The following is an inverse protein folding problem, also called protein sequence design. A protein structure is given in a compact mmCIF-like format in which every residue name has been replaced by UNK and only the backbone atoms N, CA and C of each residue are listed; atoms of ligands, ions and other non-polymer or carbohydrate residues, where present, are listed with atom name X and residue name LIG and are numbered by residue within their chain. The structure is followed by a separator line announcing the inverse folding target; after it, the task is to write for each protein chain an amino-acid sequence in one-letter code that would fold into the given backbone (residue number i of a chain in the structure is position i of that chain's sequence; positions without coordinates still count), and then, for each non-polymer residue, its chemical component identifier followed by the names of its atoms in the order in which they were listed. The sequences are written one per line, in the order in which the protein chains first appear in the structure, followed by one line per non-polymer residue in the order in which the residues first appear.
data_IF_773930261938
#
_entry.id   IF_773930261938
#
_cell.length_a   1.000
_cell.length_b   1.000
_cell.length_c   1.000
_cell.angle_alpha   90.00
_cell.angle_beta   90.00
_cell.angle_gamma   90.00
#
_symmetry.space_group_name_H-M   'P 1'
#
loop_
_entity.id
_entity.type
_entity.pdbx_description
1 polymer ?
#
# COMPACT_ATOMS: atom_id res chain seq x y z
N UNK A 1 -10.99 27.42 -0.85
CA UNK A 1 -10.68 26.91 -1.94
C UNK A 1 -11.62 26.21 -2.91
N UNK A 2 -12.87 26.64 -3.44
CA UNK A 2 -13.90 25.36 -3.27
C UNK A 2 -13.50 24.50 -4.76
N UNK A 3 -12.91 25.07 -5.54
CA UNK A 3 -12.11 23.97 -6.85
C UNK A 3 -11.63 22.98 -6.52
N UNK A 4 -10.66 23.24 -5.56
CA UNK A 4 -9.70 22.06 -4.91
C UNK A 4 -10.42 20.96 -4.12
N UNK A 5 -11.11 21.47 -3.18
CA UNK A 5 -12.17 20.70 -2.42
C UNK A 5 -13.13 19.67 -3.53
N UNK A 6 -13.83 20.51 -4.27
CA UNK A 6 -14.57 19.32 -5.69
C UNK A 6 -14.13 18.82 -5.92
N UNK A 7 -12.84 18.85 -6.54
CA UNK A 7 -11.97 18.07 -6.78
C UNK A 7 -11.36 16.86 -6.37
N UNK A 8 -11.08 16.89 -5.15
CA UNK A 8 -10.51 16.01 -4.37
C UNK A 8 -12.14 14.91 -3.53
N UNK A 9 -13.03 15.48 -3.60
CA UNK A 9 -13.91 15.13 -3.49
C UNK A 9 -14.75 14.32 -4.39
N UNK A 10 -14.68 14.73 -5.77
CA UNK A 10 -15.21 13.87 -7.15
C UNK A 10 -14.25 12.85 -6.98
N UNK A 11 -12.98 12.71 -6.80
CA UNK A 11 -12.31 11.96 -7.00
C UNK A 11 -12.36 10.95 -6.27
N UNK A 12 -13.00 11.35 -4.80
CA UNK A 12 -12.99 9.93 -3.52
C UNK A 12 -14.34 9.53 -3.89
N UNK A 13 -15.38 10.23 -4.61
CA UNK A 13 -17.03 9.86 -4.93
C UNK A 13 -16.58 8.77 -6.40
N UNK A 14 -15.81 8.89 -7.26
CA UNK A 14 -15.76 8.55 -8.40
C UNK A 14 -15.78 6.62 -8.07
N UNK A 15 -14.90 5.84 -7.21
CA UNK A 15 -14.67 5.26 -6.69
C UNK A 15 -15.44 4.13 -6.07
N UNK A 16 -16.02 5.10 -5.21
CA UNK A 16 -17.18 5.15 -4.09
C UNK A 16 -18.47 4.28 -5.21
N UNK A 17 -18.85 3.86 -6.01
CA UNK A 17 -19.84 2.96 -6.27
C UNK A 17 -19.71 1.86 -6.62
N UNK A 18 -18.01 1.41 -6.68
CA UNK A 18 -17.40 0.24 -6.48
C UNK A 18 -17.51 -0.73 -5.20
N UNK A 19 -17.33 -0.20 -3.99
CA UNK A 19 -17.87 -0.29 -3.03
C UNK A 19 -19.79 -1.38 -3.56
N UNK A 20 -20.65 -0.59 -3.78
CA UNK A 20 -22.03 -1.34 -3.50
C UNK A 20 -22.07 -2.23 -4.36
N UNK A 21 -20.97 -2.08 -5.87
CA UNK A 21 -20.70 -3.45 -6.47
C UNK A 21 -20.27 -4.64 -6.22
N UNK A 22 -19.39 -4.87 -5.29
CA UNK A 22 -18.80 -5.30 -5.12
C UNK A 22 -19.78 -6.25 -3.99
N UNK A 23 -20.23 -5.07 -2.84
CA UNK A 23 -20.80 -5.23 -1.55
C UNK A 23 -22.03 -6.04 -1.63
N UNK A 24 -23.06 -5.48 -3.31
CA UNK A 24 -24.52 -6.68 -3.35
C UNK A 24 -24.20 -7.52 -4.43
N UNK A 25 -22.91 -7.76 -5.42
CA UNK A 25 -22.73 -8.94 -5.80
C UNK A 25 -23.05 -10.19 -5.14
N UNK A 26 -23.61 -11.32 -6.25
CA UNK A 26 -23.76 -12.85 -5.33
C UNK A 26 -22.69 -13.11 -5.33
N UNK A 27 -22.41 -13.47 -4.71
CA UNK A 27 -20.99 -13.86 -4.40
C UNK A 27 -20.64 -15.53 -4.09
N UNK A 28 -20.03 -16.49 -5.02
CA UNK A 28 -19.72 -18.01 -4.65
C UNK A 28 -18.22 -18.01 -4.26
N UNK A 29 -18.10 -19.50 -3.60
CA UNK A 29 -16.37 -19.57 -3.45
C UNK A 29 -15.82 -19.71 -4.93
N UNK A 30 -16.29 -20.59 -5.98
CA UNK A 30 -15.85 -20.29 -6.97
C UNK A 30 -15.43 -18.19 -7.59
N UNK A 31 -16.26 -17.80 -7.63
CA UNK A 31 -16.31 -16.22 -8.04
C UNK A 31 -15.59 -15.67 -7.03
N UNK A 32 -14.99 -15.71 -5.62
CA UNK A 32 -14.33 -15.54 -4.62
C UNK A 32 -12.91 -15.94 -5.08
N UNK A 33 -12.65 -17.00 -5.13
CA UNK A 33 -11.38 -17.44 -5.92
C UNK A 33 -10.87 -17.45 -6.85
N UNK A 34 -11.73 -16.83 -8.17
CA UNK A 34 -11.55 -16.08 -9.54
C UNK A 34 -10.80 -15.02 -9.35
N UNK A 35 -11.84 -13.99 -8.64
CA UNK A 35 -11.43 -12.59 -8.02
C UNK A 35 -9.95 -12.64 -7.25
N UNK A 36 -9.62 -13.67 -6.80
CA UNK A 36 -8.96 -13.21 -6.02
C UNK A 36 -7.45 -13.71 -6.78
N UNK A 37 -7.22 -14.79 -7.57
CA UNK A 37 -6.76 -15.18 -8.41
C UNK A 37 -6.50 -13.91 -9.20
N UNK A 38 -7.11 -13.53 -10.00
CA UNK A 38 -6.85 -12.25 -11.04
C UNK A 38 -6.49 -11.21 -9.72
N UNK A 39 -6.57 -10.70 -9.33
CA UNK A 39 -5.95 -9.59 -8.24
C UNK A 39 -4.42 -10.08 -7.91
N UNK A 40 -4.34 -11.11 -7.48
CA UNK A 40 -2.81 -11.52 -6.97
C UNK A 40 -1.95 -12.13 -8.72
N UNK A 41 -2.87 -11.88 -9.81
CA UNK A 41 -1.82 -12.30 -10.94
C UNK A 41 -1.43 -10.91 -11.61
N UNK A 42 -2.46 -9.93 -11.51
CA UNK A 42 -2.17 -8.57 -11.61
C UNK A 42 -1.28 -8.20 -10.89
N UNK A 43 -0.81 -8.29 -9.64
CA UNK A 43 -0.22 -8.11 -8.84
C UNK A 43 1.85 -8.62 -9.29
N UNK A 44 0.85 -9.66 -9.76
CA UNK A 44 2.95 -10.74 -10.02
C UNK A 44 2.76 -10.09 -11.29
N UNK A 45 2.02 -10.19 -12.31
CA UNK A 45 2.64 -8.81 -13.52
C UNK A 45 3.03 -7.40 -13.12
N UNK A 46 2.61 -6.87 -12.49
CA UNK A 46 2.96 -5.27 -12.21
C UNK A 46 4.40 -5.88 -10.96
N UNK A 47 4.31 -6.81 -10.60
CA UNK A 47 5.89 -6.83 -9.71
C UNK A 47 7.24 -7.57 -11.17
N UNK A 48 6.64 -7.89 -11.83
CA UNK A 48 7.63 -8.65 -13.03
C UNK A 48 8.09 -7.45 -13.65
N UNK A 49 7.03 -6.08 -14.19
CA UNK A 49 7.18 -5.09 -14.89
C UNK A 49 8.38 -4.53 -13.71
N UNK A 50 7.75 -4.16 -12.77
CA UNK A 50 8.48 -3.48 -11.75
C UNK A 50 10.24 -3.96 -11.70
N UNK A 51 10.19 -5.30 -11.32
CA UNK A 51 11.50 -5.54 -11.32
C UNK A 51 12.53 -5.61 -12.65
N UNK A 52 11.76 -5.88 -14.13
CA UNK A 52 12.43 -5.66 -14.88
C UNK A 52 13.15 -4.30 -15.16
N UNK A 53 12.52 -3.09 -15.16
CA UNK A 53 12.75 -2.12 -14.99
C UNK A 53 13.70 -1.47 -13.78
N UNK A 54 13.52 -1.84 -13.15
CA UNK A 54 15.07 -2.25 -11.63
C UNK A 54 15.99 -2.75 -12.13
N UNK A 55 16.01 -3.62 -13.24
CA UNK A 55 16.96 -4.47 -13.74
C UNK A 55 17.79 -3.70 -14.60
N UNK A 56 16.90 -2.57 -15.44
CA UNK A 56 17.97 -1.78 -16.99
C UNK A 56 18.73 -0.83 -16.19
N UNK A 57 18.78 -0.69 -15.00
CA UNK A 57 19.84 0.47 -14.76
C UNK A 57 21.30 -0.44 -14.34
N UNK A 58 21.06 -1.52 -14.28
CA UNK A 58 22.53 -2.07 -14.53
C UNK A 58 23.30 -2.86 -15.29
N UNK A 59 22.43 -2.38 -16.57
CA UNK A 59 22.78 -3.03 -18.33
C UNK A 59 23.18 -1.36 -19.06
N UNK A 60 21.84 -0.45 -18.74
CA UNK A 60 21.79 0.69 -19.76
C UNK A 60 22.33 1.77 -18.74
N UNK A 61 22.44 2.17 -17.37
CA UNK A 61 22.65 2.97 -16.97
C UNK A 61 21.36 3.65 -16.31
N UNK A 62 21.81 4.21 -14.93
CA UNK A 62 20.38 4.82 -14.25
C UNK A 62 19.72 5.92 -15.70
N UNK A 63 20.17 7.23 -15.81
CA UNK A 63 19.87 7.82 -16.97
C UNK A 63 19.05 7.49 -17.81
N UNK A 64 19.71 6.38 -18.85
CA UNK A 64 19.26 5.99 -19.86
C UNK A 64 17.74 5.17 -19.61
N UNK A 65 17.72 4.35 -18.67
CA UNK A 65 16.65 3.51 -17.74
C UNK A 65 15.34 4.70 -17.14
N UNK A 66 16.10 5.73 -16.92
CA UNK A 66 14.97 6.64 -16.34
C UNK A 66 14.27 7.43 -17.60
N UNK A 67 14.95 7.78 -18.90
CA UNK A 67 14.54 8.27 -19.95
C UNK A 67 13.54 7.72 -20.23
N UNK A 68 13.99 6.03 -20.88
CA UNK A 68 13.56 5.12 -21.91
C UNK A 68 11.94 4.48 -20.46
N UNK A 69 12.18 4.97 -19.14
CA UNK A 69 10.74 4.57 -18.21
C UNK A 69 9.53 5.87 -18.30
N UNK A 70 10.25 7.33 -18.25
CA UNK A 70 9.86 8.31 -18.48
C UNK A 70 8.88 7.83 -19.56
N UNK A 71 9.52 7.73 -20.98
CA UNK A 71 8.77 7.68 -21.96
C UNK A 71 7.48 6.94 -22.08
N UNK A 72 8.07 5.03 -21.30
CA UNK A 72 7.04 4.48 -21.43
C UNK A 72 5.79 4.90 -20.63
N UNK A 73 5.60 5.85 -19.56
CA UNK A 73 4.74 5.41 -18.36
C UNK A 73 3.78 7.11 -18.96
N UNK A 74 4.89 7.69 -19.70
CA UNK A 74 3.76 8.90 -20.01
C UNK A 74 2.85 8.76 -20.48
N UNK A 75 2.05 7.89 -21.70
CA UNK A 75 1.31 7.94 -22.33
C UNK A 75 0.17 7.30 -21.53
N UNK A 76 0.66 6.60 -19.86
CA UNK A 76 -0.36 5.47 -18.88
C UNK A 76 -0.83 6.72 -18.12
N UNK A 77 -0.29 7.80 -17.78
CA UNK A 77 -0.09 8.46 -16.85
C UNK A 77 -0.74 9.84 -17.21
N UNK A 78 -0.56 10.02 -18.82
CA UNK A 78 -1.05 11.55 -19.29
C UNK A 78 -0.15 12.39 -19.23
N UNK A 79 -0.40 12.95 -20.60
CA UNK A 79 1.42 14.25 -20.62
C UNK A 79 1.07 15.19 -18.97
N UNK A 80 -0.25 15.55 -18.36
CA UNK A 80 0.27 16.59 -17.63
C UNK A 80 0.12 15.93 -15.88
N UNK A 81 -0.23 14.95 -15.81
CA UNK A 81 0.19 14.15 -14.75
C UNK A 81 1.76 13.92 -14.60
N UNK A 82 2.06 13.33 -15.83
CA UNK A 82 4.17 12.68 -15.84
C UNK A 82 4.57 13.78 -15.50
N UNK A 83 4.07 15.15 -15.99
CA UNK A 83 5.56 16.16 -16.08
C UNK A 83 4.95 16.43 -13.94
N UNK A 84 4.34 16.73 -13.54
CA UNK A 84 4.02 16.87 -11.90
C UNK A 84 4.77 15.32 -11.12
N UNK A 85 4.39 14.00 -11.79
CA UNK A 85 5.56 12.97 -11.29
C UNK A 85 6.85 13.05 -11.75
N UNK A 86 7.17 13.70 -12.71
CA UNK A 86 8.87 14.47 -13.36
C UNK A 86 9.28 15.06 -12.29
N UNK A 87 8.69 16.63 -12.07
CA UNK A 87 9.01 17.72 -11.54
C UNK A 87 9.66 16.90 -9.56
N UNK A 88 8.40 16.51 -9.20
CA UNK A 88 8.31 15.21 -7.76
C UNK A 88 8.74 13.99 -7.66
N UNK A 89 9.75 13.92 -8.72
CA UNK A 89 10.13 12.76 -8.54
C UNK A 89 10.45 11.99 -7.45
N UNK A 90 10.21 10.59 -6.92
CA UNK A 90 10.44 9.86 -5.95
C UNK A 90 10.92 8.11 -6.23
N UNK A 91 11.42 8.44 -7.48
CA UNK A 91 12.18 7.59 -8.36
C UNK A 91 13.40 7.08 -7.96
N UNK A 92 14.05 8.02 -7.82
CA UNK A 92 15.45 8.02 -7.40
C UNK A 92 15.71 7.95 -5.68
N UNK A 93 16.71 6.71 -5.34
CA UNK A 93 17.46 6.57 -3.61
C UNK A 93 18.44 6.74 -3.60
N UNK A 94 19.28 7.79 -2.61
CA UNK A 94 20.74 7.57 -2.30
C UNK A 94 20.80 6.57 -1.05
N UNK A 95 21.41 5.33 -1.34
CA UNK A 95 22.09 4.95 -0.52
C UNK A 95 23.04 4.51 -0.01
N UNK A 96 23.82 5.34 1.00
CA UNK A 96 25.81 5.22 1.18
C UNK A 96 25.95 5.88 -0.29
N UNK A 97 26.10 6.99 -0.55
CA UNK A 97 26.43 7.42 -2.06
C UNK A 97 26.18 6.93 -3.16
N UNK A 98 25.26 5.79 -2.64
CA UNK A 98 24.82 5.29 -4.70
C UNK A 98 23.77 5.58 -4.67
N UNK A 99 23.18 6.01 -5.70
CA UNK A 99 21.99 6.26 -6.47
C UNK A 99 21.53 5.30 -6.90
N UNK A 100 19.79 4.90 -6.42
CA UNK A 100 19.41 3.70 -7.08
C UNK A 100 18.07 4.18 -7.62
N UNK A 101 17.62 3.63 -9.15
CA UNK A 101 16.03 3.89 -9.75
C UNK A 101 15.66 2.47 -8.93
N UNK A 102 14.60 3.32 -8.33
CA UNK A 102 13.45 2.18 -7.39
C UNK A 102 12.40 1.58 -8.15
N UNK A 103 12.21 0.26 -7.84
CA UNK A 103 11.02 -0.49 -8.72
C UNK A 103 9.29 0.76 -8.54
N UNK A 104 9.46 0.84 -9.28
CA UNK A 104 8.08 1.54 -10.15
C UNK A 104 7.15 1.07 -10.97
N UNK A 105 7.45 0.28 -11.26
CA UNK A 105 6.65 -0.44 -12.51
C UNK A 105 5.75 0.83 -13.40
N UNK A 106 4.34 0.93 -13.36
CA UNK A 106 3.71 1.32 -14.58
C UNK A 106 2.76 2.71 -13.38
N UNK A 107 3.65 2.55 -11.79
CA UNK A 107 2.90 3.69 -11.04
C UNK A 107 3.79 5.39 -11.40
N UNK A 108 3.17 6.00 -11.19
CA UNK A 108 3.26 6.80 -10.74
C UNK A 108 4.81 7.28 -9.21
N UNK A 109 5.09 6.78 -8.55
CA UNK A 109 5.68 6.50 -8.14
C UNK A 109 6.16 5.31 -6.87
N UNK A 110 7.17 4.63 -6.32
CA UNK A 110 7.39 3.25 -5.37
C UNK A 110 6.31 3.20 -4.82
N UNK A 111 6.16 4.54 -3.74
CA UNK A 111 5.08 4.35 -2.44
C UNK A 111 3.54 3.44 -3.59
N UNK A 112 3.18 4.24 -3.83
CA UNK A 112 1.89 3.47 -4.57
C UNK A 112 2.15 2.18 -4.92
N UNK A 113 2.96 1.71 -5.47
CA UNK A 113 3.72 0.67 -5.92
C UNK A 113 3.17 -0.50 -4.65
N UNK A 114 4.24 0.36 -4.00
CA UNK A 114 4.71 -1.20 -2.54
C UNK A 114 3.16 -1.04 -1.81
N UNK A 115 2.17 0.00 -1.55
CA UNK A 115 1.11 0.12 -1.34
C UNK A 115 0.44 -1.00 -2.00
N UNK A 116 -0.20 -0.98 -3.22
CA UNK A 116 -0.65 -2.02 -4.13
C UNK A 116 -0.37 -3.74 -3.83
N UNK A 117 0.95 -3.60 -3.75
CA UNK A 117 1.92 -4.79 -3.88
C UNK A 117 2.35 -5.52 -2.58
N UNK A 118 1.57 -4.84 -1.41
CA UNK A 118 1.74 -5.35 -0.17
C UNK A 118 0.82 -5.27 0.23
N UNK A 119 -0.68 -4.78 0.07
CA UNK A 119 -1.93 -5.34 0.44
C UNK A 119 -2.16 -6.21 -0.44
N UNK A 120 -1.70 -6.96 -1.84
CA UNK A 120 -1.86 -8.02 -2.30
C UNK A 120 -0.98 -9.47 -1.82
N UNK A 121 0.26 -9.22 -1.18
CA UNK A 121 1.00 -10.18 -0.70
C UNK A 121 0.16 -11.25 -0.08
N UNK A 122 -0.15 -10.75 0.95
CA UNK A 122 -1.19 -11.56 2.31
C UNK A 122 -2.05 -12.78 1.49
N UNK A 123 -2.60 -11.89 0.23
CA UNK A 123 -3.54 -12.31 -0.24
C UNK A 123 -3.08 -13.91 -1.11
N UNK A 124 -1.66 -13.27 -2.03
CA UNK A 124 -1.13 -14.50 -2.42
C UNK A 124 -0.45 -15.43 -1.78
N UNK A 125 -0.36 -14.91 -0.69
CA UNK A 125 0.26 -16.05 0.84
C UNK A 125 -0.99 -16.79 0.92
N UNK A 126 -2.76 -16.66 1.25
CA UNK A 126 -3.58 -17.03 1.97
C UNK A 126 -3.69 -17.87 0.52
N UNK A 127 -3.78 -18.17 -0.83
CA UNK A 127 -4.57 -18.49 -2.07
C UNK A 127 -2.90 -19.68 -1.77
N UNK A 128 -1.51 -19.52 -1.92
CA UNK A 128 -0.77 -20.26 -1.29
C UNK A 128 -0.85 -21.75 0.06
N UNK A 129 -1.38 -21.21 1.07
CA UNK A 129 -1.60 -22.00 2.18
C UNK A 129 -3.10 -22.55 2.21
N UNK A 130 -4.39 -22.25 0.95
CA UNK A 130 -4.87 -22.80 0.68
C UNK A 130 -5.15 -24.34 -0.07
N UNK A 131 -3.81 -24.11 -0.84
CA UNK A 131 -3.50 -25.19 -2.39
C UNK A 131 -2.08 -26.07 -2.27
N UNK A 132 -1.42 -25.51 -1.10
CA UNK A 132 -0.20 -25.49 -1.36
C UNK A 132 0.54 -25.82 -2.58
N UNK A 133 -0.16 -25.39 -3.64
CA UNK A 133 0.74 -25.07 -5.28
C UNK A 133 1.80 -23.94 -5.14
N UNK A 134 3.00 -24.49 -5.37
CA UNK A 134 4.90 -24.11 -5.52
C UNK A 134 4.16 -22.86 -6.31
N UNK A 135 3.59 -22.83 -7.74
CA UNK A 135 3.59 -21.81 -8.04
C UNK A 135 3.02 -20.34 -7.32
N UNK A 136 2.17 -20.37 -6.69
CA UNK A 136 1.81 -19.67 -5.76
C UNK A 136 2.35 -19.22 -4.68
N UNK A 137 3.25 -20.05 -4.45
CA UNK A 137 5.01 -19.49 -3.42
C UNK A 137 5.66 -18.78 -4.68
N UNK A 138 6.06 -19.02 -5.79
CA UNK A 138 7.06 -18.21 -6.73
C UNK A 138 6.29 -17.26 -6.80
N UNK A 139 4.99 -16.85 -7.00
CA UNK A 139 4.35 -15.84 -6.93
C UNK A 139 4.64 -14.62 -6.23
N UNK A 140 4.12 -15.27 -4.91
CA UNK A 140 4.41 -14.58 -3.44
C UNK A 140 6.06 -13.97 -3.26
N UNK A 141 6.82 -14.42 -3.85
CA UNK A 141 8.11 -14.20 -3.64
C UNK A 141 8.58 -13.46 -4.87
N UNK A 142 7.91 -13.73 -5.71
CA UNK A 142 8.04 -12.13 -6.81
C UNK A 142 7.60 -11.10 -6.11
N UNK A 143 6.27 -10.73 -5.87
CA UNK A 143 5.52 -9.92 -5.43
C UNK A 143 6.55 -9.35 -3.99
N UNK A 144 7.18 -10.22 -3.05
CA UNK A 144 7.65 -9.68 -1.74
C UNK A 144 9.36 -8.73 -2.63
N UNK A 145 9.74 -9.44 -3.55
CA UNK A 145 11.37 -9.04 -4.04
C UNK A 145 10.93 -7.92 -4.55
N UNK A 146 9.57 -7.64 -5.39
CA UNK A 146 9.44 -6.23 -6.23
C UNK A 146 8.85 -4.96 -4.97
N UNK A 147 8.37 -5.87 -4.07
CA UNK A 147 8.15 -4.70 -2.86
C UNK A 147 9.19 -4.05 -1.91
N UNK A 148 10.35 -5.39 -2.15
CA UNK A 148 11.32 -4.85 -1.12
C UNK A 148 12.28 -3.91 -1.47
N UNK A 149 12.50 -3.85 -3.25
CA UNK A 149 13.07 -2.74 -4.18
C UNK A 149 12.32 -1.81 -4.38
N UNK A 150 11.11 -1.34 -3.80
CA UNK A 150 10.68 0.12 -4.04
C UNK A 150 11.24 1.00 -3.00
N UNK A 151 12.10 0.53 -2.25
CA UNK A 151 12.75 1.23 -0.93
C UNK A 151 11.83 1.98 -0.16
N UNK A 152 10.32 1.37 -0.46
CA UNK A 152 9.47 2.58 0.79
C UNK A 152 9.96 2.57 1.95
N UNK A 153 10.11 2.94 3.21
CA UNK A 153 9.99 3.09 4.15
C UNK A 153 8.78 2.00 4.70
N UNK A 154 7.63 3.40 4.48
CA UNK A 154 5.92 3.35 4.46
C UNK A 154 5.55 2.02 4.31
N UNK A 155 6.37 0.92 2.99
CA UNK A 155 6.14 -0.04 2.55
C UNK A 155 6.54 -1.52 3.25
N UNK A 156 7.68 -1.11 4.18
CA UNK A 156 8.21 -2.31 4.79
C UNK A 156 7.69 -2.46 6.24
N UNK A 157 6.62 -1.37 6.94
CA UNK A 157 6.07 -1.55 7.40
C UNK A 157 4.86 -1.56 7.75
N UNK A 158 4.35 -1.84 6.45
CA UNK A 158 2.99 -2.18 5.93
C UNK A 158 2.96 -3.74 5.48
N UNK A 159 4.26 -4.29 4.66
CA UNK A 159 4.67 -5.62 4.43
C UNK A 159 4.46 -6.19 5.89
N UNK A 160 5.34 -5.41 6.81
CA UNK A 160 5.65 -6.00 7.97
C UNK A 160 4.49 -6.19 8.68
N UNK A 161 3.28 -5.76 9.30
CA UNK A 161 2.51 -5.33 9.73
C UNK A 161 1.36 -6.35 9.36
N UNK A 162 1.31 -6.69 7.79
CA UNK A 162 -0.01 -7.06 7.32
C UNK A 162 0.48 -8.75 7.31
N UNK A 163 2.00 -9.17 6.81
CA UNK A 163 2.49 -10.42 7.69
C UNK A 163 2.22 -10.68 8.31
N UNK A 164 2.96 -10.28 9.34
CA UNK A 164 2.80 -10.40 10.90
C UNK A 164 1.28 -11.08 11.57
N UNK A 165 0.33 -10.09 10.95
CA UNK A 165 -1.00 -10.02 11.72
C UNK A 165 -2.10 -11.58 10.66
N UNK A 166 -1.24 -11.51 9.26
CA UNK A 166 -1.69 -12.81 8.44
C UNK A 166 -1.26 -14.15 9.57
N UNK A 167 0.07 -14.44 9.80
CA UNK A 167 0.37 -15.25 10.70
C UNK A 167 -0.03 -15.72 12.15
N UNK A 168 -0.14 -14.61 12.77
CA UNK A 168 -0.80 -15.02 13.81
C UNK A 168 -2.33 -15.30 13.80
N UNK A 169 -2.87 -14.99 12.92
CA UNK A 169 -4.73 -15.56 12.84
C UNK A 169 -4.24 -16.95 12.01
N UNK A 170 -3.84 -16.80 11.18
CA UNK A 170 -3.13 -18.46 10.12
C UNK A 170 -3.22 -19.39 11.41
N UNK A 171 -2.11 -19.17 12.16
CA UNK A 171 -1.30 -19.88 13.16
C UNK A 171 -2.17 -20.51 14.35
N UNK A 172 -3.55 -19.19 14.88
CA UNK A 172 -4.64 -19.50 15.30
C UNK A 172 -5.95 -20.60 15.04
N UNK A 173 -6.01 -20.94 13.74
CA UNK A 173 -6.46 -21.88 13.12
C UNK A 173 -5.82 -23.48 13.54
N UNK A 174 -6.42 -24.30 14.67
CA UNK A 174 -6.38 -25.58 14.41
C UNK A 174 -6.13 -26.32 13.89
N UNK A 175 -7.23 -25.99 12.72
CA UNK A 175 -6.96 -27.53 10.83
C UNK A 175 -5.27 -27.24 10.41
N UNK A 176 -4.52 -26.06 10.83
CA UNK A 176 -2.80 -25.69 10.18
C UNK A 176 -2.09 -25.82 11.36
N UNK A 177 -1.93 -26.12 12.59
CA UNK A 177 -0.90 -26.70 13.87
C UNK A 177 -0.44 -27.15 13.33
N UNK A 178 -0.24 -28.82 12.76
CA UNK A 178 0.53 -29.93 12.92
C UNK A 178 1.15 -30.10 11.12
N UNK A 179 0.85 -29.05 9.77
CA UNK A 179 1.03 -29.62 8.92
C UNK A 179 2.04 -28.37 8.73
N UNK A 180 1.90 -27.19 9.49
CA UNK A 180 2.31 -26.14 8.48
C UNK A 180 2.99 -25.16 9.99
N UNK A 181 3.64 -25.91 10.86
CA UNK A 181 4.44 -25.15 12.12
C UNK A 181 5.82 -25.25 11.41
N UNK A 182 6.27 -26.44 10.94
CA UNK A 182 7.22 -26.68 9.59
C UNK A 182 7.46 -25.36 8.44
N UNK A 183 6.41 -25.31 8.07
CA UNK A 183 6.25 -24.37 6.70
C UNK A 183 6.33 -23.14 7.32
N UNK A 184 5.75 -22.22 8.16
CA UNK A 184 5.94 -21.46 8.99
C UNK A 184 7.02 -21.20 9.28
N UNK A 185 7.81 -21.51 10.11
CA UNK A 185 9.06 -21.83 10.37
C UNK A 185 9.88 -21.80 9.45
N UNK A 186 9.73 -22.74 9.00
CA UNK A 186 10.66 -22.47 7.62
C UNK A 186 10.76 -20.91 6.80
N UNK A 187 9.10 -20.39 6.67
CA UNK A 187 9.01 -19.41 6.02
C UNK A 187 9.52 -17.90 6.75
N UNK A 188 9.89 -18.09 8.27
CA UNK A 188 10.16 -17.20 9.26
C UNK A 188 11.85 -17.16 8.96
N UNK A 189 11.74 -18.78 9.41
CA UNK A 189 13.73 -18.99 9.19
C UNK A 189 14.16 -17.92 7.88
N UNK A 190 13.69 -18.57 6.81
CA UNK A 190 13.97 -18.42 5.30
C UNK A 190 13.55 -16.05 5.67
N UNK A 191 12.57 -15.73 6.05
CA UNK A 191 12.39 -14.11 6.00
C UNK A 191 13.74 -13.86 6.94
N UNK A 192 14.32 -14.48 7.71
CA UNK A 192 14.97 -14.04 8.92
C UNK A 192 16.48 -14.21 8.45
N UNK A 193 16.63 -15.03 7.51
CA UNK A 193 18.39 -15.31 6.46
C UNK A 193 17.81 -14.33 5.51
N UNK A 194 16.99 -13.68 5.43
CA UNK A 194 16.71 -12.86 4.08
C UNK A 194 17.16 -11.69 4.62
N UNK A 195 16.37 -11.24 5.78
CA UNK A 195 16.72 -9.97 6.78
C UNK A 195 18.09 -9.72 7.04
N UNK A 196 18.76 -11.13 7.70
CA UNK A 196 20.27 -11.18 8.07
C UNK A 196 21.12 -10.80 7.23
N UNK A 197 21.26 -11.50 6.06
CA UNK A 197 22.00 -11.17 4.77
C UNK A 197 21.76 -9.52 4.19
N UNK A 198 20.80 -9.17 3.92
CA UNK A 198 20.31 -8.12 3.77
C UNK A 198 20.62 -6.77 4.68
N UNK A 199 21.25 -6.87 5.94
CA UNK A 199 21.47 -6.44 7.19
C UNK A 199 22.62 -5.59 6.77
N UNK A 200 23.55 -6.17 5.61
CA UNK A 200 24.97 -5.19 4.78
C UNK A 200 24.06 -4.85 3.27
N UNK A 201 22.78 -4.82 3.14
CA UNK A 201 22.32 -4.62 1.51
C UNK A 201 21.52 -3.34 1.65
N UNK A 202 21.88 -2.67 0.43
CA UNK A 202 20.77 -1.07 0.63
C UNK A 202 19.45 -0.95 0.81
N UNK A 203 18.69 -2.48 0.99
CA UNK A 203 17.82 -2.46 1.92
C UNK A 203 17.80 -2.49 3.34
N UNK A 204 18.72 -3.15 3.79
CA UNK A 204 18.66 -2.75 5.02
C UNK A 204 19.00 -2.02 5.79
N UNK A 205 19.95 -1.28 5.37
CA UNK A 205 20.29 -0.10 5.51
C UNK A 205 19.44 0.71 4.98
N UNK A 206 18.35 0.88 4.43
CA UNK A 206 17.16 1.66 4.08
C UNK A 206 16.09 1.33 5.46
N UNK A 207 15.84 0.33 5.68
CA UNK A 207 15.31 0.06 6.84
C UNK A 207 15.74 0.63 8.22
N UNK A 208 16.89 0.39 8.49
CA UNK A 208 17.55 0.65 9.64
C UNK A 208 17.47 2.86 9.39
N UNK A 209 17.33 3.47 8.43
CA UNK A 209 17.76 4.51 7.93
C UNK A 209 16.36 5.10 8.48
N UNK A 210 15.13 4.42 8.40
CA UNK A 210 13.89 5.00 8.67
C UNK A 210 13.37 5.28 10.52
N UNK A 211 14.38 4.36 11.05
CA UNK A 211 14.82 4.66 12.59
C UNK A 211 15.39 5.42 13.38
N UNK A 212 16.19 6.43 12.53
CA UNK A 212 17.26 7.68 12.36
C UNK A 212 16.56 8.74 12.39
N UNK A 213 15.69 9.60 13.62
CA UNK A 213 14.78 10.98 13.32
C UNK A 213 16.20 11.79 12.82
N UNK A 214 17.04 11.61 12.74
CA UNK A 214 18.43 13.14 12.28
C UNK A 214 18.33 12.37 10.43
N UNK A 215 17.98 11.32 10.01
CA UNK A 215 17.82 11.37 9.00
C UNK A 215 16.97 12.80 8.07
N UNK A 216 17.72 13.40 6.66
CA UNK A 216 17.09 14.86 6.24
C UNK A 216 15.49 14.51 6.10
N UNK A 217 14.92 13.54 5.21
CA UNK A 217 13.67 13.42 4.91
C UNK A 217 12.60 12.81 6.23
N UNK A 218 13.16 11.99 7.18
CA UNK A 218 12.11 11.86 8.60
C UNK A 218 12.61 13.54 9.57
N UNK A 219 13.77 14.15 9.70
CA UNK A 219 13.53 15.70 9.87
C UNK A 219 12.56 16.17 9.74
N UNK A 220 12.54 16.18 8.06
CA UNK A 220 11.72 16.96 7.49
C UNK A 220 9.87 16.83 7.67
N UNK A 221 9.50 15.34 7.53
CA UNK A 221 7.95 15.01 8.15
C UNK A 221 8.21 14.94 9.32
N UNK A 222 8.97 14.87 10.69
CA UNK A 222 8.85 15.35 12.15
C UNK A 222 8.21 16.62 12.01
N UNK A 223 8.93 17.67 10.89
CA UNK A 223 8.36 19.09 10.98
C UNK A 223 6.92 19.58 10.34
N UNK A 224 6.57 19.13 9.23
CA UNK A 224 5.60 18.70 8.62
C UNK A 224 4.13 18.52 9.63
N UNK A 225 4.47 17.36 10.20
CA UNK A 225 4.02 16.71 11.27
C UNK A 225 3.66 17.89 12.61
N UNK A 226 4.45 18.33 12.91
CA UNK A 226 4.26 19.09 13.92
C UNK A 226 3.37 20.26 13.38
N UNK A 227 3.19 20.96 12.18
CA UNK A 227 3.31 21.95 11.57
C UNK A 227 1.56 21.25 11.58
N UNK A 228 1.29 20.39 11.61
CA UNK A 228 0.08 19.61 10.99
C UNK A 228 -0.72 19.59 12.21
N UNK A 229 -0.08 19.42 13.15
CA UNK A 229 -0.85 19.26 14.88
C UNK A 229 -1.06 20.29 15.37
N UNK A 230 -0.57 21.67 14.94
CA UNK A 230 -0.79 22.96 15.55
C UNK A 230 -2.16 23.20 14.75
N UNK A 231 -1.99 23.06 13.66
CA UNK A 231 -3.50 23.21 12.50
C UNK A 231 -4.32 22.84 13.12
N UNK A 232 -4.60 21.20 13.42
CA UNK A 232 -5.34 20.22 13.92
C UNK A 232 -6.08 20.86 15.42
N UNK A 233 -5.45 21.39 16.19
CA UNK A 233 -5.40 21.98 17.54
C UNK A 233 -6.47 23.37 17.06
N UNK A 234 -6.27 24.01 15.94
CA UNK A 234 -6.54 25.52 16.14
C UNK A 234 -7.96 25.12 15.23
N UNK A 235 -8.03 23.93 14.59
CA UNK A 235 -9.28 23.50 13.79
C UNK A 235 -9.90 21.91 13.98
N UNK A 236 -9.82 21.63 15.75
CA UNK A 236 -9.77 19.92 16.13
C UNK A 236 -11.43 19.41 15.42
N UNK A 237 -12.61 19.95 15.05
CA UNK A 237 -13.17 19.35 14.47
C UNK A 237 -13.90 18.99 13.57
N UNK A 238 -13.79 20.07 12.38
CA UNK A 238 -13.82 20.04 10.88
C UNK A 238 -12.79 20.39 10.18
N UNK A 239 -11.68 20.43 10.35
CA UNK A 239 -10.50 20.84 9.95
C UNK A 239 -10.70 21.83 8.89
N UNK A 240 -8.85 22.15 8.24
CA UNK A 240 -9.32 23.42 7.59
C UNK A 240 -10.39 23.59 6.15
N UNK A 241 -11.20 22.23 6.02
CA UNK A 241 -11.52 21.98 4.64
C UNK A 241 -10.95 20.90 4.13
N UNK A 242 -11.72 20.16 3.09
CA UNK A 242 -10.87 19.14 2.03
C UNK A 242 -10.14 20.09 0.89
N UNK A 243 -9.01 19.91 0.65
CA UNK A 243 -8.10 20.37 -0.11
C UNK A 243 -7.12 21.88 0.33
N UNK A 244 -7.86 22.32 1.36
CA UNK A 244 -7.20 23.58 2.14
C UNK A 244 -5.86 23.24 2.68
N UNK A 245 -5.44 21.82 3.16
CA UNK A 245 -3.90 22.18 3.72
C UNK A 245 -2.97 22.51 3.25
N UNK A 246 -2.83 22.16 1.81
CA UNK A 246 -1.74 22.83 1.32
C UNK A 246 -1.31 24.48 1.55
N UNK A 247 -2.53 25.34 1.55
CA UNK A 247 -2.82 26.68 1.47
C UNK A 247 -3.04 26.86 3.13
N UNK A 248 -2.73 26.19 4.25
CA UNK A 248 -2.70 26.42 5.67
C UNK A 248 -0.86 26.26 5.93
N UNK A 249 -0.94 25.49 5.00
CA UNK A 249 0.88 25.46 5.10
C UNK A 249 1.49 26.41 4.09
N UNK A 250 1.42 26.67 3.19
CA UNK A 250 1.93 27.47 2.15
C UNK A 250 0.80 28.03 1.67
N UNK A 251 0.23 29.70 2.16
CA UNK A 251 -0.63 30.23 1.00
C UNK A 251 -0.02 30.55 -0.39
N UNK A 252 0.98 30.62 -0.68
CA UNK A 252 1.28 30.63 -2.58
C UNK A 252 1.24 29.51 -2.95
N UNK A 253 0.69 28.57 -2.45
CA UNK A 253 0.72 26.79 -3.23
C UNK A 253 0.15 26.61 -4.12
N UNK A 254 0.48 26.30 -4.95
CA UNK A 254 -0.50 26.02 -6.02
C UNK A 254 -1.22 24.57 -6.22
N UNK A 255 -2.51 24.08 -7.08
CA UNK A 255 -2.86 23.08 -6.75
C UNK A 255 -2.31 21.72 -7.18
N UNK A 256 -1.30 21.98 -8.15
CA UNK A 256 -0.25 20.77 -8.47
C UNK A 256 1.06 20.48 -7.69
N UNK A 257 0.71 21.15 -6.60
CA UNK A 257 2.38 21.42 -5.25
C UNK A 257 1.94 20.56 -4.56
N UNK A 258 3.11 19.19 -4.36
CA UNK A 258 2.52 17.68 -3.96
C UNK A 258 2.61 18.02 -2.05
N UNK A 259 2.40 19.35 -1.58
CA UNK A 259 1.92 19.92 0.12
C UNK A 259 1.29 18.52 0.17
N UNK A 260 1.24 17.52 1.36
CA UNK A 260 0.50 16.83 2.30
C UNK A 260 1.62 16.44 3.57
N UNK A 261 0.90 15.90 4.91
CA UNK A 261 1.43 15.27 5.55
C UNK A 261 1.91 14.28 6.09
N UNK A 262 2.36 13.61 4.39
CA UNK A 262 3.20 11.56 4.44
C UNK A 262 2.43 11.15 5.24
N UNK A 263 1.35 11.59 6.10
CA UNK A 263 0.45 10.40 7.23
C UNK A 263 -1.03 10.65 6.36
N UNK A 264 -1.70 9.83 6.39
CA UNK A 264 -3.11 9.58 5.59
C UNK A 264 -4.12 9.85 6.70
N UNK A 265 -3.46 9.81 7.65
CA UNK A 265 -4.49 10.12 9.62
C UNK A 265 -4.43 11.71 9.63
N UNK A 266 -3.27 12.48 9.08
CA UNK A 266 -2.90 13.74 9.81
C UNK A 266 -3.62 14.27 8.74
N UNK A 267 -3.36 14.26 7.54
CA UNK A 267 -3.85 14.67 6.35
C UNK A 267 -5.40 14.46 6.44
N UNK A 268 -5.96 14.01 6.81
CA UNK A 268 -7.72 13.69 7.09
C UNK A 268 -7.97 14.53 8.28
N UNK A 269 -6.79 14.44 9.48
CA UNK A 269 -7.74 14.88 10.52
C UNK A 269 -7.75 16.77 10.72
N UNK A 270 -6.67 17.06 9.48
CA UNK A 270 -6.03 18.33 9.48
C UNK A 270 -7.72 19.01 8.41
N UNK A 271 -7.61 18.54 7.06
CA UNK A 271 -8.61 18.49 6.30
C UNK A 271 -10.20 18.48 6.98
N UNK A 272 -10.20 17.82 7.61
CA UNK A 272 -12.11 17.27 7.43
C UNK A 272 -12.18 17.31 9.34
N UNK A 273 -11.51 17.05 10.09
CA UNK A 273 -11.18 17.16 11.70
C UNK A 273 -11.39 16.04 12.00
N UNK A 274 -10.79 15.49 13.02
CA UNK A 274 -10.63 14.58 14.24
C UNK A 274 -12.24 13.70 14.21
N UNK A 275 -13.71 13.77 14.04
CA UNK A 275 -14.35 13.50 13.92
C UNK A 275 -13.94 12.20 12.31
N UNK A 276 -13.90 13.09 11.41
CA UNK A 276 -13.66 12.22 10.42
C UNK A 276 -12.99 10.92 10.29
N UNK A 277 -11.68 11.40 10.94
CA UNK A 277 -10.55 10.82 10.66
C UNK A 277 -10.95 9.84 12.03
N UNK A 278 -11.68 9.60 12.70
CA UNK A 278 -12.20 8.64 13.56
C UNK A 278 -13.04 7.90 12.72
N UNK A 279 -13.99 7.96 12.00
CA UNK A 279 -14.82 7.40 11.07
C UNK A 279 -13.86 6.64 10.41
N UNK A 280 -13.04 7.07 9.88
CA UNK A 280 -12.15 6.27 9.15
C UNK A 280 -11.55 5.17 9.60
N UNK A 281 -10.50 5.86 11.10
CA UNK A 281 -10.09 4.20 11.49
C UNK A 281 -11.43 3.62 12.04
N UNK A 282 -12.38 3.96 11.98
CA UNK A 282 -13.40 2.82 12.46
C UNK A 282 -13.89 1.92 11.28
N UNK A 283 -13.93 2.27 9.96
CA UNK A 283 -14.22 1.68 8.93
C UNK A 283 -12.98 0.85 8.43
N UNK A 284 -12.02 0.78 8.41
CA UNK A 284 -10.97 0.28 8.50
C UNK A 284 -10.81 -0.82 9.65
N UNK A 285 -11.54 -1.09 10.83
CA UNK A 285 -11.29 -1.18 11.99
C UNK A 285 -12.20 -2.81 12.04
N UNK A 286 -13.40 -1.87 11.57
CA UNK A 286 -14.32 -2.72 11.17
C UNK A 286 -14.32 -3.95 10.25
N UNK A 287 -13.87 -3.07 9.19
CA UNK A 287 -13.56 -3.88 7.91
C UNK A 287 -13.08 -5.43 8.35
N UNK A 288 -11.50 -5.19 9.23
CA UNK A 288 -10.61 -6.05 9.34
C UNK A 288 -11.46 -7.12 10.04
N UNK A 289 -12.05 -6.56 11.43
CA UNK A 289 -12.89 -7.43 12.64
C UNK A 289 -13.67 -8.40 11.91
N UNK A 290 -14.77 -7.45 10.80
CA UNK A 290 -15.65 -8.43 10.48
C UNK A 290 -15.38 -9.69 9.35
N UNK A 291 -13.99 -9.44 8.21
CA UNK A 291 -13.31 -10.17 7.46
C UNK A 291 -12.83 -11.55 8.45
N UNK A 292 -12.33 -11.25 9.31
CA UNK A 292 -11.39 -11.88 10.64
C UNK A 292 -12.69 -12.86 11.24
N UNK A 293 -13.55 -12.66 11.35
CA UNK A 293 -14.36 -13.52 11.67
C UNK A 293 -14.71 -14.92 10.54
N UNK A 294 -14.32 -14.79 9.64
CA UNK A 294 -14.71 -15.96 8.55
C UNK A 294 -13.35 -16.86 8.96
N UNK A 295 -13.68 -17.65 9.77
CA UNK A 295 -12.45 -18.66 10.20
C UNK A 295 -12.67 -19.74 9.31
N UNK A 296 -13.04 -19.97 8.49
CA UNK A 296 -12.95 -21.14 7.52
C UNK A 296 -12.24 -20.95 5.71
N UNK A 297 -12.24 -19.85 5.91
CA UNK A 297 -11.35 -18.98 4.24
C UNK A 297 -10.54 -18.37 4.55
N UNK A 298 -9.11 -18.79 4.00
CA UNK A 298 -7.99 -17.94 4.35
C UNK A 298 -7.91 -16.91 3.22
N UNK A 299 -9.28 -16.78 2.66
CA UNK A 299 -8.46 -15.66 1.38
C UNK A 299 -9.11 -14.18 1.97
N UNK A 300 -10.07 -14.65 3.39
CA UNK A 300 -10.76 -13.50 4.00
C UNK A 300 -10.06 -12.99 4.70
N UNK A 301 -9.07 -13.76 5.76
CA UNK A 301 -7.32 -13.70 6.32
C UNK A 301 -6.71 -12.63 5.71
N UNK A 302 -6.78 -12.92 3.99
CA UNK A 302 -5.79 -12.39 3.16
C UNK A 302 -6.24 -10.90 2.82
N UNK A 303 -7.42 -10.75 2.69
CA UNK A 303 -7.93 -9.48 2.32
C UNK A 303 -7.83 -8.65 3.76
N UNK A 304 -8.08 -8.78 4.40
CA UNK A 304 -8.07 -8.06 6.22
C UNK A 304 -6.39 -8.39 6.31
N UNK A 305 -5.29 -8.47 6.15
CA UNK A 305 -4.33 -8.22 6.14
C UNK A 305 -3.36 -7.29 5.66
N UNK A 306 -4.17 -7.79 3.97
CA UNK A 306 -3.98 -6.08 3.15
C UNK A 306 -3.87 -5.34 3.17
N UNK A 307 -5.74 -4.95 4.64
CA UNK A 307 -6.10 -3.92 5.21
C UNK A 307 -5.20 -3.02 6.05
N UNK A 308 -4.78 -3.91 7.20
CA UNK A 308 -3.77 -4.66 8.18
C UNK A 308 -2.24 -3.56 7.64
N UNK A 309 -1.87 -3.84 6.08
CA UNK A 309 -0.48 -3.96 5.63
C UNK A 309 -0.66 -2.25 4.90
N UNK A 310 -2.07 -1.47 4.16
CA UNK A 310 -2.50 -0.14 3.95
C UNK A 310 -2.24 0.56 4.94
N UNK A 311 -3.19 -0.12 6.44
CA UNK A 311 -3.60 1.13 7.34
C UNK A 311 -1.87 1.51 7.85
N UNK A 312 -1.17 0.44 8.57
CA UNK A 312 0.51 0.85 8.53
C UNK A 312 1.51 1.18 7.88
N UNK A 313 1.36 1.24 6.88
CA UNK A 313 1.92 2.12 5.42
C UNK A 313 1.23 3.42 5.65
N UNK A 314 -0.14 3.78 6.00
CA UNK A 314 -1.10 5.09 5.84
C UNK A 314 -0.12 6.01 6.78
N UNK A 315 0.56 5.34 8.18
CA UNK A 315 1.60 6.16 8.95
C UNK A 315 2.58 7.23 7.98
N UNK A 316 2.81 6.71 7.17
CA UNK A 316 4.35 6.86 6.32
C UNK A 316 3.71 7.77 5.23
N UNK A 317 3.16 7.69 4.43
CA UNK A 317 2.17 8.71 3.13
C UNK A 317 0.96 8.41 3.17
N UNK A 318 0.29 8.90 1.99
CA UNK A 318 -1.22 9.10 1.63
C UNK A 318 -1.63 8.65 0.52
N UNK A 319 -2.14 7.44 0.94
CA UNK A 319 -2.39 6.38 -0.70
C UNK A 319 -3.97 6.70 -1.15
N UNK A 320 -4.58 7.47 -0.52
CA UNK A 320 -6.68 7.67 -0.75
C UNK A 320 -6.53 8.05 -1.93
N UNK A 321 -5.49 9.10 -2.05
CA UNK A 321 -6.05 9.30 -3.81
C UNK A 321 -5.49 8.92 -5.29
N UNK A 322 -4.59 7.89 -5.04
CA UNK A 322 -4.51 7.10 -5.68
C UNK A 322 -5.30 6.22 -6.40
N UNK A 323 -5.19 6.49 -8.20
CA UNK A 323 -6.43 5.83 -9.09
C UNK A 323 -6.10 4.39 -8.65
N UNK A 324 -4.29 3.82 -8.13
CA UNK A 324 -4.36 2.17 -8.19
C UNK A 324 -4.87 1.65 -6.99
N UNK A 325 -4.63 2.53 -5.88
CA UNK A 325 -4.54 2.02 -4.43
C UNK A 325 -5.68 2.01 -3.48
N UNK A 326 -6.55 3.20 -4.05
CA UNK A 326 -8.12 3.17 -3.63
C UNK A 326 -9.19 2.61 -3.80
N UNK A 327 -9.30 2.24 -5.36
CA UNK A 327 -10.16 1.18 -5.84
C UNK A 327 -9.97 0.09 -5.37
N UNK A 328 -8.41 -0.47 -5.22
CA UNK A 328 -8.14 -1.91 -4.53
C UNK A 328 -8.43 -1.76 -2.69
N UNK A 329 -8.53 -0.79 -2.10
CA UNK A 329 -9.09 -0.40 -1.24
C UNK A 329 -10.61 -0.89 -0.99
N UNK A 330 -11.18 -0.18 -1.33
CA UNK A 330 -12.49 -0.10 -1.27
C UNK A 330 -13.08 -1.38 -1.69
N UNK A 331 -12.68 -2.38 -2.59
CA UNK A 331 -12.42 -4.13 -3.21
C UNK A 331 -12.54 -4.54 -1.54
N UNK A 332 -11.27 -4.33 -0.90
CA UNK A 332 -11.53 -5.44 0.32
C UNK A 332 -12.19 -5.04 1.29
N UNK A 333 -12.41 -3.25 1.40
CA UNK A 333 -13.32 -3.08 2.44
C UNK A 333 -14.73 -3.59 2.10
N UNK A 334 -15.30 -3.48 0.69
CA UNK A 334 -16.51 -4.37 0.23
C UNK A 334 -16.77 -5.74 0.66
N UNK A 335 -15.14 -6.58 0.94
CA UNK A 335 -15.27 -7.71 0.82
C UNK A 335 -15.78 -8.37 2.31
N UNK A 336 -15.47 -7.61 3.26
CA UNK A 336 -16.07 -6.82 4.60
C UNK A 336 -17.72 -6.86 4.75
N UNK A 337 -18.45 -6.63 3.71
CA UNK A 337 -19.97 -6.32 3.84
C UNK A 337 -20.80 -7.49 3.22
N UNK A 338 -19.66 -8.53 2.83
CA UNK A 338 -20.50 -9.79 2.33
C UNK A 338 -20.91 -10.56 3.05
N UNK A 339 -22.22 -10.91 2.81
CA UNK A 339 -22.91 -12.13 3.97
C UNK A 339 -22.19 -13.49 3.46
N UNK A 340 -22.75 -14.15 5.06
CA UNK A 340 -21.71 -15.35 5.06
C UNK A 340 -22.28 -16.64 4.18
N UNK A 341 -23.80 -15.94 4.36
CA UNK A 341 -24.59 -17.60 3.60
C UNK A 341 -24.48 -17.25 2.10
N UNK A 342 -23.87 -16.74 1.31
CA UNK A 342 -23.55 -16.28 0.24
C UNK A 342 -22.78 -17.64 -0.27
N UNK A 343 -21.54 -17.88 0.64
CA UNK A 343 -20.64 -19.18 0.17
C UNK A 343 -20.97 -20.04 0.58
N UNK A 344 -21.71 -20.36 1.92
CA UNK A 344 -22.12 -21.83 1.95
C UNK A 344 -23.23 -22.89 1.36
N UNK A 345 -23.62 -21.64 0.40
CA UNK A 345 -24.69 -22.10 -0.84
C UNK A 345 -23.89 -22.72 -2.06
N UNK A 346 -23.69 -23.71 -2.28
CA UNK A 346 -22.90 -24.57 -3.22
C UNK A 346 -22.35 -25.79 -2.92
#
# INVERSE_FOLDING_TARGET
NIQWSVRKLLFLLSFFPLFFVISASLWNKEKIKLLSNLLVLGAFLTAIIGLFQFSLQFILGIDTSLSLWEKITTPLLGNSFSQSVFQHSSWLVNINNRTFFRATSLFPDPHMLSFYLNMLFPLSLAIYFSSFEKKYAFISAVILLASLLTFSRGGYFGLLAGTIFFFSFFLARKKYQLKTASTVAIFFASILVIFFVFFTTPIGQRFFSSFNSQEGSNSERIKIWNKTIEIIQENPLLGVGIGNYPLSIEPASTYRDPIYAHNTYLDLAVETGIITSLIWIAILFLSIFNLTQNKTSLIFLGFSSGIVSFSAHSFFDTAIFSVHVLPLLIIFIAFSAIKEKSYELV
#
